data_IF_962373393348
#
_entry.id   IF_962373393348
#
_cell.length_a   1.000
_cell.length_b   1.000
_cell.length_c   1.000
_cell.angle_alpha   90.00
_cell.angle_beta   90.00
_cell.angle_gamma   90.00
#
_symmetry.space_group_name_H-M   'P 1'
#
loop_
_entity.id
_entity.type
_entity.pdbx_description
1 polymer ?
#
# COMPACT_ATOMS: atom_id res chain seq x y z
N UNK A 1 -6.24 -50.27 34.66
CA UNK A 1 -4.53 -49.50 34.19
C UNK A 1 -4.85 -48.07 33.61
N UNK A 2 -4.21 -47.21 33.69
CA UNK A 2 -4.19 -46.09 33.16
C UNK A 2 -3.58 -45.90 32.13
N UNK A 3 -3.99 -45.73 30.64
CA UNK A 3 -3.31 -45.06 29.44
C UNK A 3 -2.65 -43.84 29.76
N UNK A 4 -1.65 -43.32 29.30
CA UNK A 4 -1.30 -42.00 29.25
C UNK A 4 -2.24 -41.14 27.35
N UNK A 5 -2.44 -40.30 27.23
CA UNK A 5 -2.41 -39.57 26.23
C UNK A 5 -1.57 -38.90 26.13
N UNK A 6 -0.72 -39.32 24.97
CA UNK A 6 0.77 -38.29 24.62
C UNK A 6 0.19 -36.97 23.44
N UNK A 7 -0.18 -35.80 24.27
CA UNK A 7 -0.22 -34.94 23.24
C UNK A 7 0.52 -34.67 22.15
N UNK A 8 0.73 -34.73 21.36
CA UNK A 8 1.60 -34.15 20.33
C UNK A 8 1.41 -32.46 20.23
N UNK A 9 2.13 -31.55 20.37
CA UNK A 9 2.42 -30.17 20.35
C UNK A 9 3.04 -30.11 19.01
N UNK A 10 1.99 -29.81 17.75
CA UNK A 10 3.31 -29.59 16.43
C UNK A 10 3.26 -27.77 16.52
N UNK A 11 4.46 -27.29 16.76
CA UNK A 11 4.95 -25.37 16.86
C UNK A 11 4.65 -25.57 15.28
N UNK A 12 3.58 -25.03 14.61
CA UNK A 12 3.56 -24.77 13.40
C UNK A 12 5.02 -23.30 13.59
N UNK A 13 5.73 -23.21 12.71
CA UNK A 13 6.70 -22.18 12.43
C UNK A 13 5.89 -21.18 11.78
N UNK A 14 5.38 -19.80 12.23
CA UNK A 14 4.85 -18.65 11.94
C UNK A 14 5.94 -18.14 10.69
N UNK A 15 4.91 -18.05 9.53
CA UNK A 15 5.92 -17.18 8.37
C UNK A 15 5.46 -15.77 8.60
N UNK A 16 7.35 -15.55 8.52
CA UNK A 16 7.41 -13.91 8.87
C UNK A 16 7.84 -13.82 7.19
N UNK A 17 7.09 -12.62 6.79
CA UNK A 17 7.34 -12.54 5.44
C UNK A 17 8.54 -11.66 5.21
N UNK A 18 9.48 -11.64 4.01
CA UNK A 18 10.90 -10.72 3.82
C UNK A 18 10.20 -9.56 3.47
N UNK A 19 10.96 -8.47 3.49
CA UNK A 19 10.55 -7.19 3.21
C UNK A 19 10.76 -7.23 1.55
N UNK A 20 11.70 -7.91 1.16
CA UNK A 20 10.91 -7.68 -0.51
C UNK A 20 9.90 -8.41 -0.84
N UNK A 21 9.49 -9.32 0.20
CA UNK A 21 7.72 -9.83 -0.49
C UNK A 21 6.73 -8.22 0.40
N UNK A 22 7.09 -7.97 1.27
CA UNK A 22 6.25 -6.62 1.63
C UNK A 22 6.37 -5.83 0.92
N UNK A 23 7.46 -5.45 0.46
CA UNK A 23 7.48 -4.36 -0.71
C UNK A 23 6.49 -5.02 -2.00
N UNK A 24 6.77 -5.95 -2.23
CA UNK A 24 5.74 -6.29 -3.81
C UNK A 24 4.45 -6.16 -3.26
N UNK A 25 4.03 -6.70 -2.30
CA UNK A 25 2.29 -6.45 -1.81
C UNK A 25 1.96 -4.74 -1.88
N UNK A 26 3.05 -4.01 -1.08
CA UNK A 26 2.58 -2.85 -0.65
C UNK A 26 2.82 -1.96 -2.05
N UNK A 27 3.51 -2.49 -3.37
CA UNK A 27 3.57 -1.64 -4.28
C UNK A 27 2.31 -1.99 -5.27
N UNK A 28 1.47 -3.90 -4.94
CA UNK A 28 0.49 -4.10 -5.91
C UNK A 28 -0.74 -3.38 -5.44
N UNK A 29 -0.84 -3.12 -3.60
CA UNK A 29 -1.58 -2.00 -3.07
C UNK A 29 -1.91 -1.31 -3.62
N UNK A 30 -0.82 -0.74 -3.74
CA UNK A 30 -0.91 1.27 -4.39
C UNK A 30 -1.15 1.28 -5.67
N UNK A 31 -1.09 -0.06 -6.42
CA UNK A 31 -1.57 0.19 -7.72
C UNK A 31 -2.74 -0.10 -8.03
N UNK A 32 -3.41 -0.80 -6.91
CA UNK A 32 -5.16 -0.96 -6.70
C UNK A 32 -5.65 0.16 -6.36
N UNK A 33 -4.82 1.35 -5.84
CA UNK A 33 -5.57 2.65 -5.14
C UNK A 33 -5.41 3.33 -6.51
N UNK A 34 -4.27 3.35 -7.36
CA UNK A 34 -4.16 4.38 -8.82
C UNK A 34 -5.15 4.02 -9.03
N UNK A 35 -6.01 2.37 -9.27
CA UNK A 35 -6.71 1.98 -10.29
C UNK A 35 -8.10 2.40 -9.50
N UNK A 36 -8.07 2.86 -8.39
CA UNK A 36 -9.52 3.64 -7.93
C UNK A 36 -9.93 4.73 -8.54
N UNK A 37 -8.40 5.50 -8.36
CA UNK A 37 -8.62 7.16 -8.94
C UNK A 37 -8.99 7.15 -10.55
N UNK A 38 -8.25 5.88 -11.30
CA UNK A 38 -8.50 6.51 -12.52
C UNK A 38 -9.70 6.15 -12.48
N UNK A 39 -10.18 4.83 -12.27
CA UNK A 39 -12.13 4.58 -12.44
C UNK A 39 -12.92 6.12 -11.93
N UNK A 40 -12.39 6.29 -10.89
CA UNK A 40 -13.57 7.45 -10.46
C UNK A 40 -13.83 8.91 -11.64
N UNK A 41 -12.26 8.95 -11.94
CA UNK A 41 -11.63 9.98 -13.26
C UNK A 41 -12.48 9.83 -14.61
N UNK A 42 -12.90 8.23 -14.80
CA UNK A 42 -13.18 8.18 -15.98
C UNK A 42 -15.26 8.23 -15.91
N UNK A 43 -15.19 8.22 -14.42
CA UNK A 43 -17.08 8.47 -13.90
C UNK A 43 -17.07 9.93 -14.35
N UNK A 44 -16.48 10.93 -13.26
CA UNK A 44 -16.38 12.17 -13.06
C UNK A 44 -15.71 12.90 -13.62
N UNK A 45 -15.22 12.88 -14.32
CA UNK A 45 -13.95 13.44 -15.27
C UNK A 45 -13.16 14.40 -14.47
N UNK A 46 -13.19 14.00 -13.26
CA UNK A 46 -11.55 14.81 -12.73
C UNK A 46 -11.52 13.55 -11.16
N UNK A 47 -10.07 13.08 -11.06
CA UNK A 47 -10.23 12.81 -9.50
C UNK A 47 -10.53 13.57 -8.26
N UNK A 48 -10.85 12.83 -7.16
CA UNK A 48 -11.56 12.91 -6.14
C UNK A 48 -11.00 14.21 -5.33
N UNK A 49 -11.72 15.10 -4.53
CA UNK A 49 -10.94 15.71 -3.60
C UNK A 49 -10.93 14.93 -2.40
N UNK A 50 -9.92 14.47 -1.76
CA UNK A 50 -9.90 13.97 -0.37
C UNK A 50 -8.34 14.42 0.36
N UNK A 51 -8.16 14.51 1.46
CA UNK A 51 -7.18 14.80 2.31
C UNK A 51 -6.84 13.36 3.41
N UNK A 52 -7.19 12.68 3.50
CA UNK A 52 -7.16 11.38 4.08
C UNK A 52 -7.70 10.30 3.37
N UNK A 53 -6.63 9.18 4.02
CA UNK A 53 -6.73 8.29 3.73
C UNK A 53 -8.48 7.06 3.81
N UNK A 54 -8.92 7.97 5.01
CA UNK A 54 -10.62 7.09 5.43
C UNK A 54 -11.25 7.87 4.15
N UNK A 55 -11.27 8.91 3.64
CA UNK A 55 -12.09 10.00 2.64
C UNK A 55 -11.70 9.03 1.52
N UNK A 56 -10.28 8.74 1.09
CA UNK A 56 -10.53 7.96 -0.17
C UNK A 56 -10.83 6.45 0.05
N UNK A 57 -10.91 6.45 1.13
CA UNK A 57 -11.66 4.80 1.28
C UNK A 57 -13.41 4.46 0.92
N UNK A 58 -13.95 5.92 1.75
CA UNK A 58 -15.57 5.95 1.79
C UNK A 58 -15.69 6.38 -0.23
N UNK A 59 -14.75 6.92 -0.72
CA UNK A 59 -14.92 7.28 -2.16
C UNK A 59 -15.14 5.87 -2.89
N UNK A 60 -13.73 5.16 -2.83
CA UNK A 60 -13.30 3.78 -3.74
C UNK A 60 -14.07 2.63 -2.80
N UNK A 61 -14.82 2.11 -2.02
CA UNK A 61 -15.51 1.29 -1.74
C UNK A 61 -17.19 1.45 -1.83
N UNK A 62 -17.93 0.81 -1.95
CA UNK A 62 -17.49 -0.69 -2.51
C UNK A 62 -17.29 -0.97 -3.79
N UNK A 63 -17.41 0.72 -4.68
CA UNK A 63 -17.98 1.01 -5.85
C UNK A 63 -16.53 0.22 -6.58
N UNK A 64 -15.25 0.86 -6.18
CA UNK A 64 -14.31 1.07 -7.76
C UNK A 64 -13.06 -0.19 -7.18
N UNK A 65 -13.58 -0.38 -5.77
CA UNK A 65 -12.31 -1.29 -4.95
C UNK A 65 -13.40 -1.94 -3.79
N UNK A 66 -13.57 -3.52 -4.05
CA UNK A 66 -14.23 -4.22 -2.71
C UNK A 66 -13.80 -3.82 -1.15
N UNK A 67 -12.42 -4.27 -0.57
CA UNK A 67 -12.04 -3.48 0.71
C UNK A 67 -10.47 -3.23 0.09
N UNK A 68 -10.49 -1.73 0.53
CA UNK A 68 -9.50 -0.73 0.36
C UNK A 68 -7.79 -1.04 0.89
N UNK A 69 -7.01 -1.24 0.67
CA UNK A 69 -5.54 -1.32 1.39
C UNK A 69 -5.41 -0.51 2.76
N UNK A 70 -5.61 -0.43 3.89
CA UNK A 70 -5.76 0.95 4.57
C UNK A 70 -3.95 0.86 4.96
N UNK A 71 -3.29 -0.12 5.21
CA UNK A 71 -1.89 -0.11 5.46
C UNK A 71 -0.72 -0.75 4.35
N UNK A 72 0.32 -0.29 4.69
CA UNK A 72 1.40 -1.55 3.89
C UNK A 72 1.59 -2.26 4.51
N UNK A 73 2.64 -3.47 3.74
CA UNK A 73 2.78 -5.07 4.67
C UNK A 73 3.84 -4.90 6.02
N UNK A 74 4.39 -3.60 6.31
CA UNK A 74 4.83 -3.28 7.23
C UNK A 74 3.95 -2.67 8.51
N UNK A 75 2.53 -2.77 7.92
CA UNK A 75 1.81 -2.17 9.08
C UNK A 75 1.97 -0.38 9.21
N UNK A 76 2.15 -0.14 8.19
CA UNK A 76 1.90 1.65 8.60
C UNK A 76 0.63 2.10 7.39
N UNK A 77 0.46 3.12 8.54
CA UNK A 77 -1.42 3.70 7.33
C UNK A 77 -0.62 4.59 5.92
N UNK A 78 -1.57 4.41 4.52
CA UNK A 78 -0.72 4.73 3.95
C UNK A 78 -1.53 6.09 3.84
N UNK A 79 -0.33 7.09 3.35
CA UNK A 79 -0.81 8.63 3.15
C UNK A 79 -1.30 8.78 1.66
N UNK A 80 -2.70 9.18 1.33
CA UNK A 80 -3.54 9.35 0.26
C UNK A 80 -4.40 11.06 0.43
N UNK A 81 -3.71 11.23 -0.72
CA UNK A 81 -5.07 12.58 -1.29
C UNK A 81 -5.03 12.87 -2.38
N UNK A 82 -5.95 13.54 -2.95
CA UNK A 82 -6.29 14.00 -4.49
C UNK A 82 -7.20 15.43 -4.47
N UNK A 83 -6.52 15.83 -5.40
CA UNK A 83 -7.04 17.52 -5.42
C UNK A 83 -7.99 17.87 -6.63
N UNK A 84 -8.61 16.88 -7.17
CA UNK A 84 -9.65 17.06 -8.77
C UNK A 84 -8.17 16.47 -9.78
N UNK A 85 -6.91 17.04 -9.90
CA UNK A 85 -6.61 17.41 -10.55
C UNK A 85 -5.22 16.29 -10.96
N UNK A 86 -5.00 16.11 -9.90
CA UNK A 86 -3.85 14.77 -9.56
C UNK A 86 -4.24 14.02 -8.25
N UNK A 87 -3.29 12.48 -7.79
CA UNK A 87 -3.40 12.10 -6.69
C UNK A 87 -2.07 11.89 -6.38
N UNK A 88 -1.52 11.93 -4.41
CA UNK A 88 -0.27 11.06 -4.79
C UNK A 88 -0.78 10.30 -3.11
N UNK A 89 -0.02 8.91 -3.19
CA UNK A 89 -0.16 7.60 -2.69
C UNK A 89 0.65 7.66 -2.08
N UNK A 90 1.02 7.32 -0.26
CA UNK A 90 2.61 7.18 0.07
C UNK A 90 2.10 5.91 0.71
N UNK A 91 3.51 4.91 0.75
CA UNK A 91 3.89 4.26 2.18
C UNK A 91 5.21 4.56 2.94
N UNK A 92 4.96 4.60 4.18
CA UNK A 92 6.47 4.76 5.00
C UNK A 92 7.30 4.11 5.02
N UNK A 93 7.43 2.56 3.62
CA UNK A 93 8.08 1.44 4.16
C UNK A 93 9.00 0.76 5.53
N UNK A 94 9.80 0.35 5.42
CA UNK A 94 9.90 -0.17 6.50
C UNK A 94 10.16 0.37 8.02
N UNK A 95 10.58 1.26 7.72
CA UNK A 95 10.44 2.34 9.40
C UNK A 95 9.53 2.79 9.83
N UNK A 96 8.61 3.24 8.77
CA UNK A 96 7.45 3.98 9.33
C UNK A 96 7.45 5.54 9.49
N UNK A 97 8.00 5.55 8.70
CA UNK A 97 8.81 7.15 8.67
C UNK A 97 8.66 8.29 7.81
N UNK A 98 6.96 8.97 7.57
CA UNK A 98 7.24 9.35 6.18
C UNK A 98 8.46 10.49 5.62
N UNK A 99 8.87 10.75 4.99
CA UNK A 99 9.77 11.37 4.73
C UNK A 99 9.54 12.90 4.13
N UNK A 100 10.27 14.23 4.65
CA UNK A 100 10.02 15.58 4.08
C UNK A 100 10.23 15.86 2.59
N UNK A 101 11.18 15.03 2.13
CA UNK A 101 11.21 15.35 0.56
C UNK A 101 11.12 13.65 0.04
N UNK A 102 10.11 13.81 -1.26
CA UNK A 102 9.59 12.51 -1.71
C UNK A 102 9.80 12.83 -3.38
N UNK A 103 10.89 13.87 -3.82
CA UNK A 103 10.64 14.49 -5.07
C UNK A 103 11.53 13.90 -5.85
N UNK A 104 12.18 12.68 -5.45
CA UNK A 104 13.03 12.10 -6.21
C UNK A 104 12.41 10.48 -6.85
N UNK A 105 12.50 11.18 -8.22
CA UNK A 105 11.64 9.57 -9.12
C UNK A 105 12.84 8.59 -9.20
N UNK A 106 12.26 7.23 -9.37
CA UNK A 106 12.79 6.08 -9.78
C UNK A 106 12.64 5.07 -8.36
N UNK A 107 14.31 4.31 -8.68
CA UNK A 107 14.25 2.94 -7.56
C UNK A 107 15.02 3.34 -6.35
N UNK A 108 14.02 2.64 -5.65
CA UNK A 108 14.70 2.95 -3.96
C UNK A 108 15.41 1.46 -3.54
N UNK A 109 16.74 1.93 -3.45
CA UNK A 109 17.66 0.72 -2.71
C UNK A 109 17.32 0.13 -1.21
N UNK A 110 16.63 1.15 -0.70
CA UNK A 110 16.08 1.04 0.55
C UNK A 110 15.14 0.85 0.96
N UNK A 111 14.58 -0.45 1.61
CA UNK A 111 12.94 -0.52 2.19
C UNK A 111 12.44 0.09 2.83
N UNK A 112 13.29 0.91 4.06
CA UNK A 112 13.27 2.21 4.69
C UNK A 112 12.36 3.81 3.71
N UNK A 113 12.99 3.88 2.47
CA UNK A 113 12.66 5.17 1.96
C UNK A 113 10.72 4.92 1.20
N UNK A 114 10.27 5.72 1.41
CA UNK A 114 9.42 6.00 1.04
C UNK A 114 8.69 6.14 -0.38
N UNK A 115 7.84 4.91 -1.07
CA UNK A 115 7.55 4.78 -2.13
C UNK A 115 6.30 5.70 -2.72
N UNK A 116 6.05 6.17 -3.60
CA UNK A 116 5.37 7.04 -3.96
C UNK A 116 4.55 6.83 -5.64
N UNK A 117 3.18 6.82 -5.43
CA UNK A 117 2.59 6.59 -6.66
C UNK A 117 1.61 7.85 -6.69
N UNK A 118 1.34 8.04 -8.07
CA UNK A 118 0.79 9.29 -8.63
C UNK A 118 -0.13 9.16 -9.61
N UNK A 119 -0.67 9.96 -10.54
CA UNK A 119 -1.34 10.24 -11.67
C UNK A 119 -0.19 10.57 -12.84
N UNK A 120 0.94 10.16 -12.46
CA UNK A 120 2.11 10.34 -13.61
C UNK A 120 2.59 8.80 -13.44
N UNK A 121 2.53 8.22 -14.89
CA UNK A 121 3.42 7.23 -15.27
C UNK A 121 1.92 6.35 -15.06
N UNK A 122 2.38 4.72 -15.93
CA UNK A 122 1.50 3.44 -15.36
C UNK A 122 2.19 2.64 -14.19
N UNK A 123 3.04 3.03 -13.19
CA UNK A 123 3.56 2.30 -12.28
C UNK A 123 4.24 3.42 -11.34
N UNK A 124 4.80 3.18 -9.95
CA UNK A 124 4.59 4.32 -9.41
C UNK A 124 5.91 4.99 -9.54
N UNK A 125 6.07 6.20 -9.10
CA UNK A 125 7.20 7.13 -9.33
C UNK A 125 8.52 7.05 -8.22
N UNK A 126 8.30 6.54 -7.07
CA UNK A 126 8.96 5.99 -6.70
C UNK A 126 8.60 4.56 -6.08
N UNK A 127 9.51 3.32 -6.16
CA UNK A 127 9.13 1.93 -5.83
C UNK A 127 10.48 1.52 -5.47
N UNK A 128 10.85 0.52 -4.85
CA UNK A 128 11.62 -0.56 -4.43
C UNK A 128 12.02 -1.03 -5.49
N UNK A 129 13.53 -1.51 -5.46
CA UNK A 129 14.31 -2.66 -6.34
C UNK A 129 14.17 -3.93 -5.78
N UNK A 130 13.00 -4.78 -6.48
CA UNK A 130 12.88 -6.01 -6.41
C UNK A 130 14.17 -6.70 -7.05
N UNK A 131 15.40 -7.33 -6.27
CA UNK A 131 16.18 -8.17 -6.45
C UNK A 131 15.61 -9.56 -6.98
#
# INVERSE_FOLDING_TARGET
MKSFAMIFLFATAQYIPTDAERARWTMHDMKSWMIVFEAYKADHQEYPHVTTLEQARAIGEPMYIRHAPMNDAWGNPYRIEADGKSFRIVSAGADGVFESDISQKGTLTSFNDDAVATNEGRWLVRQWEMK
#
